data_IF_919853182355
#
_entry.id   IF_919853182355
#
_cell.length_a   1.000
_cell.length_b   1.000
_cell.length_c   1.000
_cell.angle_alpha   90.00
_cell.angle_beta   90.00
_cell.angle_gamma   90.00
#
_symmetry.space_group_name_H-M   'P 1'
#
loop_
_entity.id
_entity.type
_entity.pdbx_description
1 polymer ?
#
# COMPACT_ATOMS: atom_id res chain seq x y z
N UNK A 1 -10.06 -30.72 -5.34
CA UNK A 1 -10.25 -28.93 -4.76
C UNK A 1 -9.03 -28.71 -4.39
N UNK A 2 -8.19 -28.06 -4.71
CA UNK A 2 -7.03 -26.87 -3.88
C UNK A 2 -7.59 -25.90 -3.13
N UNK A 3 -7.51 -25.81 -1.76
CA UNK A 3 -7.85 -25.16 -1.18
C UNK A 3 -6.71 -23.72 -1.27
N UNK A 4 -7.25 -22.51 -1.78
CA UNK A 4 -6.70 -21.37 -2.39
C UNK A 4 -5.82 -20.99 -0.96
N UNK A 5 -4.88 -21.83 -0.39
CA UNK A 5 -3.94 -21.04 0.60
C UNK A 5 -3.01 -20.41 0.15
N UNK A 6 -3.08 -19.07 -0.18
CA UNK A 6 -1.97 -18.09 -0.50
C UNK A 6 -2.37 -16.98 -1.79
N UNK A 7 -4.12 -16.78 -2.49
CA UNK A 7 -4.12 -15.92 -3.29
C UNK A 7 -4.75 -14.69 -2.29
N UNK A 8 -3.90 -13.64 -2.06
CA UNK A 8 -4.86 -12.09 -1.95
C UNK A 8 -5.45 -11.62 -3.02
N UNK A 9 -6.70 -11.33 -2.92
CA UNK A 9 -8.12 -11.14 -3.10
C UNK A 9 -7.61 -9.57 -3.56
N UNK A 10 -7.42 -8.94 -4.96
CA UNK A 10 -6.94 -7.74 -4.88
C UNK A 10 -7.75 -6.59 -4.57
N UNK A 11 -9.11 -6.94 -4.92
CA UNK A 11 -10.29 -5.74 -3.84
C UNK A 11 -9.79 -5.80 -2.46
N UNK A 12 -9.07 -6.87 -1.91
CA UNK A 12 -9.25 -6.61 -0.13
C UNK A 12 -8.10 -6.22 0.27
N UNK A 13 -7.18 -5.32 -0.72
CA UNK A 13 -6.23 -4.70 -0.38
C UNK A 13 -7.16 -2.65 -0.50
N UNK A 14 -8.30 -2.77 -1.12
CA UNK A 14 -8.92 -1.36 -1.04
C UNK A 14 -9.39 -1.47 0.55
N UNK A 15 -8.92 0.05 1.02
CA UNK A 15 -9.49 0.88 2.39
C UNK A 15 -8.55 1.63 2.99
N UNK A 16 -9.16 2.06 3.92
CA UNK A 16 -8.03 3.13 4.98
C UNK A 16 -7.32 2.35 5.97
N UNK A 17 -6.01 2.65 5.71
CA UNK A 17 -4.97 2.39 6.33
C UNK A 17 -4.37 3.00 7.56
N UNK A 18 -3.90 3.07 8.58
CA UNK A 18 -3.18 3.74 9.37
C UNK A 18 -1.60 3.43 9.18
N UNK A 19 -1.31 4.38 8.73
CA UNK A 19 0.12 4.50 8.47
C UNK A 19 1.35 5.18 9.57
N UNK A 20 2.74 4.50 9.73
CA UNK A 20 3.24 4.50 9.95
C UNK A 20 4.79 4.23 9.90
N UNK A 21 5.53 5.48 9.88
CA UNK A 21 7.14 5.36 9.26
C UNK A 21 7.97 6.11 10.10
N UNK A 22 9.55 5.95 9.70
CA UNK A 22 10.49 6.84 10.23
C UNK A 22 11.05 7.74 9.06
N UNK A 23 11.08 9.02 9.02
CA UNK A 23 12.30 9.46 7.75
C UNK A 23 13.57 9.53 8.09
N UNK A 24 14.36 9.33 6.73
CA UNK A 24 15.74 9.29 6.58
C UNK A 24 16.60 10.38 7.72
N UNK A 25 16.13 11.22 8.24
CA UNK A 25 16.56 12.15 9.41
C UNK A 25 15.90 11.09 10.73
N UNK A 26 14.99 10.40 10.73
CA UNK A 26 15.38 9.41 12.21
C UNK A 26 14.29 9.83 12.67
N UNK A 27 12.89 10.90 12.62
CA UNK A 27 11.97 11.23 13.00
C UNK A 27 11.02 10.44 12.44
N UNK A 28 9.90 9.97 13.59
CA UNK A 28 9.02 9.01 12.94
C UNK A 28 8.05 10.10 12.46
N UNK A 29 7.04 9.32 11.38
CA UNK A 29 5.61 10.09 10.77
C UNK A 29 4.82 9.36 11.12
N UNK A 30 3.80 9.77 11.16
CA UNK A 30 2.39 9.03 11.28
C UNK A 30 1.29 9.48 10.25
N UNK A 31 0.06 9.02 9.95
CA UNK A 31 -0.80 9.33 8.87
C UNK A 31 -1.90 7.93 8.44
N UNK A 32 -2.33 8.27 7.76
CA UNK A 32 -3.50 7.20 6.68
C UNK A 32 -3.47 7.61 5.21
N UNK A 33 -3.79 6.21 4.37
CA UNK A 33 -4.18 5.80 3.63
C UNK A 33 -5.00 5.83 3.09
N UNK A 34 -5.34 5.82 2.06
CA UNK A 34 -6.79 5.46 1.57
C UNK A 34 -6.41 4.58 0.03
N UNK A 35 -6.72 3.63 -0.06
CA UNK A 35 -6.26 2.44 -1.18
C UNK A 35 -7.72 2.28 -2.00
N UNK A 36 -7.63 2.41 -3.22
CA UNK A 36 -8.65 1.99 -4.25
C UNK A 36 -8.30 1.27 -5.26
N UNK A 37 -8.66 0.04 -6.01
CA UNK A 37 -8.64 -0.60 -6.69
C UNK A 37 -9.37 -0.51 -8.12
N UNK A 38 -8.53 -0.35 -8.91
CA UNK A 38 -9.24 -0.25 -10.56
C UNK A 38 -8.59 -0.89 -11.93
N UNK A 39 -9.40 -1.44 -12.45
CA UNK A 39 -8.84 -2.32 -13.78
C UNK A 39 -6.79 -2.70 -13.49
N UNK A 40 -7.27 -3.50 -12.38
CA UNK A 40 -5.32 -3.84 -12.10
C UNK A 40 -4.80 -2.98 -11.03
N UNK A 41 -5.01 -1.78 -11.12
CA UNK A 41 -4.28 -0.80 -10.89
C UNK A 41 -4.38 -0.63 -9.19
N UNK A 42 -3.65 -0.40 -8.46
CA UNK A 42 -4.07 0.35 -6.89
C UNK A 42 -3.57 2.34 -6.90
N UNK A 43 -4.91 2.74 -6.61
CA UNK A 43 -4.75 4.17 -6.52
C UNK A 43 -4.38 4.42 -4.85
N UNK A 44 -3.36 5.02 -4.29
CA UNK A 44 -3.01 5.50 -3.52
C UNK A 44 -3.38 6.64 -2.88
N UNK A 45 -3.91 7.45 -1.80
CA UNK A 45 -3.82 8.67 -0.99
C UNK A 45 -3.46 8.75 -0.16
N UNK A 46 -2.18 9.16 -0.51
CA UNK A 46 -1.96 9.01 2.00
C UNK A 46 -1.80 10.38 2.11
N UNK A 47 -1.76 10.40 3.71
CA UNK A 47 -2.62 12.06 4.15
C UNK A 47 -1.04 11.85 5.45
N UNK A 48 -0.40 12.58 5.48
CA UNK A 48 1.04 12.35 6.67
C UNK A 48 1.33 13.70 6.69
N UNK A 49 1.35 14.14 8.40
CA UNK A 49 1.36 15.87 8.83
C UNK A 49 0.87 16.80 8.19
N UNK A 50 -0.68 16.32 7.37
CA UNK A 50 -1.20 17.38 6.80
C UNK A 50 -1.17 17.45 5.26
N UNK A 51 -0.14 16.67 4.94
CA UNK A 51 -0.02 16.84 3.49
C UNK A 51 -0.52 15.49 2.83
N UNK A 52 -1.18 16.17 1.46
CA UNK A 52 -1.26 14.73 0.29
C UNK A 52 -0.40 14.72 -0.39
N UNK A 53 -0.31 13.42 -0.72
CA UNK A 53 0.87 12.40 -1.33
C UNK A 53 0.00 11.75 -2.49
N UNK A 54 0.28 11.24 -3.97
CA UNK A 54 -0.58 10.12 -4.54
C UNK A 54 0.45 9.20 -5.27
N UNK A 55 0.05 8.19 -5.63
CA UNK A 55 0.55 7.23 -6.28
C UNK A 55 -0.39 6.09 -6.57
N UNK A 56 0.06 5.36 -7.90
CA UNK A 56 -0.28 4.01 -8.35
C UNK A 56 0.98 2.80 -8.22
N UNK A 57 -0.26 1.38 -7.65
CA UNK A 57 0.58 0.24 -7.47
C UNK A 57 0.02 -1.06 -8.22
N UNK A 58 1.24 -1.60 -8.40
CA UNK A 58 1.13 -2.70 -8.74
C UNK A 58 1.20 -4.20 -7.61
N UNK A 59 0.21 -5.82 -8.04
CA UNK A 59 0.69 -6.09 -7.22
C UNK A 59 1.15 -7.49 -7.59
N UNK A 60 2.36 -7.72 -7.86
CA UNK A 60 2.80 -8.98 -8.00
C UNK A 60 3.39 -10.58 -6.75
N UNK A 61 2.29 -11.42 -6.87
CA UNK A 61 2.82 -12.47 -6.05
C UNK A 61 1.91 -11.38 -4.54
N UNK A 62 2.92 -11.30 -3.35
CA UNK A 62 2.46 -10.67 -2.35
C UNK A 62 3.36 -9.34 -2.53
N UNK A 63 3.94 -8.79 -3.16
CA UNK A 63 4.76 -7.41 -3.61
C UNK A 63 3.66 -6.77 -4.50
N UNK A 64 3.42 -5.53 -3.40
CA UNK A 64 2.76 -4.31 -3.86
C UNK A 64 3.97 -2.97 -4.06
N UNK A 65 4.41 -3.03 -5.08
CA UNK A 65 5.16 -1.82 -5.29
C UNK A 65 4.08 -0.98 -6.23
N UNK A 66 4.87 0.83 -5.22
CA UNK A 66 3.56 1.59 -5.52
C UNK A 66 5.17 2.60 -6.14
N UNK A 67 4.63 3.57 -7.40
CA UNK A 67 4.95 4.48 -8.01
C UNK A 67 4.37 5.94 -7.41
N UNK A 68 5.58 6.96 -7.24
CA UNK A 68 4.28 7.93 -6.38
C UNK A 68 5.10 9.19 -6.78
N UNK A 69 6.47 8.85 -7.91
CA UNK A 69 6.80 10.00 -9.09
C UNK A 69 8.28 10.80 -8.22
N UNK A 70 8.93 9.73 -7.24
CA UNK A 70 10.27 10.10 -7.07
C UNK A 70 10.92 8.91 -7.66
N UNK A 71 12.11 8.72 -7.15
CA UNK A 71 13.34 7.97 -7.82
C UNK A 71 13.05 6.44 -7.38
N UNK A 72 12.99 6.43 -6.33
CA UNK A 72 12.55 5.02 -4.95
C UNK A 72 11.41 4.54 -5.21
N UNK A 73 10.92 3.70 -5.33
CA UNK A 73 9.53 3.43 -5.39
C UNK A 73 9.05 3.17 -4.02
N UNK A 74 7.59 2.84 -3.25
CA UNK A 74 7.07 2.33 -2.21
C UNK A 74 7.07 0.98 -2.36
N UNK A 75 7.41 -0.34 -1.59
CA UNK A 75 7.70 -1.48 -1.52
C UNK A 75 6.69 -1.83 -0.39
N UNK A 76 5.55 -2.35 -0.24
CA UNK A 76 4.81 -3.34 0.94
C UNK A 76 5.18 -4.66 0.45
N UNK A 77 5.28 -5.72 1.51
CA UNK A 77 4.64 -6.96 1.52
C UNK A 77 2.90 -7.25 1.94
N UNK A 78 1.85 -7.38 0.99
CA UNK A 78 0.96 -7.92 1.52
C UNK A 78 0.93 -9.31 2.50
N UNK A 79 -0.03 -8.74 3.48
CA UNK A 79 -0.26 -9.91 4.71
C UNK A 79 -1.66 -9.85 5.18
N UNK A 80 -1.70 -10.77 5.90
CA UNK A 80 -3.53 -11.11 6.85
C UNK A 80 -4.75 -10.83 5.54
N UNK A 81 -4.28 -11.31 3.79
CA UNK A 81 -4.93 -11.42 3.22
C UNK A 81 -5.73 -9.69 2.43
N UNK A 82 -4.30 -8.83 2.58
CA UNK A 82 -4.90 -7.36 2.40
C UNK A 82 -5.02 -6.24 3.55
N UNK A 83 -4.93 -7.12 4.81
CA UNK A 83 -5.57 -6.14 5.97
C UNK A 83 -3.92 -5.70 6.35
N UNK A 84 -2.99 -6.11 6.20
CA UNK A 84 -1.73 -5.06 6.71
C UNK A 84 -1.26 -5.27 5.21
N UNK A 85 0.03 -3.98 4.97
CA UNK A 85 0.92 -3.69 4.75
C UNK A 85 2.35 -3.66 5.12
N UNK A 86 3.17 -4.12 4.98
CA UNK A 86 4.63 -4.37 5.65
C UNK A 86 5.64 -3.54 4.79
#
# INVERSE_FOLDING_TARGET
SYAQIGQINPSSISGKYKVSGTNPNGSSYNGSVTISQSNGEYLFTWTVAGQTFTGTGTLEGTTLTVDWGETEPVIYEVKNGGKLLE
#
